data_IF_745981910087
#
_entry.id   IF_745981910087
#
_cell.length_a   1.000
_cell.length_b   1.000
_cell.length_c   1.000
_cell.angle_alpha   90.00
_cell.angle_beta   90.00
_cell.angle_gamma   90.00
#
_symmetry.space_group_name_H-M   'P 1'
#
loop_
_entity.id
_entity.type
_entity.pdbx_description
1 polymer ?
#
# COMPACT_ATOMS: atom_id res chain seq x y z
N UNK A 1 -23.79 -13.68 -26.27
CA UNK A 1 -23.57 -14.03 -24.67
C UNK A 1 -23.70 -12.78 -23.74
N UNK A 2 -24.45 -12.81 -23.48
CA UNK A 2 -25.43 -11.14 -22.55
C UNK A 2 -24.93 -11.71 -21.08
N UNK A 3 -24.08 -11.06 -20.15
CA UNK A 3 -23.84 -11.56 -18.75
C UNK A 3 -24.47 -10.26 -18.38
N UNK A 4 -25.84 -10.79 -17.79
CA UNK A 4 -26.53 -9.65 -16.84
C UNK A 4 -26.01 -9.65 -15.60
N UNK A 5 -25.58 -8.88 -15.24
CA UNK A 5 -24.91 -8.52 -13.69
C UNK A 5 -26.58 -8.13 -13.04
N UNK A 6 -27.03 -8.90 -12.15
CA UNK A 6 -28.21 -8.80 -11.60
C UNK A 6 -27.53 -8.01 -9.75
N UNK A 7 -27.45 -6.63 -9.71
CA UNK A 7 -26.65 -6.65 -8.59
C UNK A 7 -28.37 -6.42 -7.83
N UNK A 8 -28.68 -7.41 -6.86
CA UNK A 8 -29.26 -7.55 -6.01
C UNK A 8 -29.39 -7.16 -4.62
N UNK A 9 -29.92 -5.87 -4.05
CA UNK A 9 -29.68 -5.05 -2.52
C UNK A 9 -29.75 -6.52 -1.53
N UNK A 10 -29.23 -6.34 -0.78
CA UNK A 10 -28.95 -7.67 0.64
C UNK A 10 -30.22 -6.75 1.61
N UNK A 11 -31.06 -8.03 1.07
CA UNK A 11 -32.06 -8.39 2.09
C UNK A 11 -31.53 -9.40 3.04
N UNK A 12 -31.58 -8.99 4.63
CA UNK A 12 -31.31 -10.20 5.47
C UNK A 12 -32.55 -11.21 5.67
N UNK A 13 -33.14 -11.51 4.52
CA UNK A 13 -34.00 -12.68 4.92
C UNK A 13 -33.37 -13.94 5.71
N UNK A 14 -34.63 -14.32 6.94
CA UNK A 14 -33.92 -15.05 7.33
C UNK A 14 -34.02 -16.99 6.80
N UNK A 15 -32.78 -17.70 6.25
CA UNK A 15 -32.93 -18.63 5.84
C UNK A 15 -33.34 -19.40 6.61
N UNK A 16 -33.89 -20.20 5.63
CA UNK A 16 -34.32 -21.77 6.30
C UNK A 16 -33.13 -22.97 6.82
N UNK A 17 -33.25 -23.74 7.37
CA UNK A 17 -32.36 -24.61 7.79
C UNK A 17 -32.44 -25.70 7.09
N UNK A 18 -31.48 -25.62 6.06
CA UNK A 18 -31.25 -27.11 5.08
C UNK A 18 -31.40 -26.61 3.70
N UNK A 19 -31.20 -25.16 3.31
CA UNK A 19 -31.55 -24.64 2.39
C UNK A 19 -29.72 -24.21 1.87
N UNK A 20 -29.30 -24.66 0.36
CA UNK A 20 -27.76 -24.71 0.15
C UNK A 20 -27.44 -23.17 -0.20
N UNK A 21 -26.36 -22.91 0.13
CA UNK A 21 -25.87 -21.51 0.37
C UNK A 21 -24.50 -21.73 -0.45
N UNK A 22 -24.25 -20.45 -0.76
CA UNK A 22 -23.05 -19.73 -1.28
C UNK A 22 -22.94 -18.68 -0.70
N UNK A 23 -21.44 -19.08 0.34
CA UNK A 23 -20.93 -17.68 1.21
C UNK A 23 -19.55 -17.76 0.92
N UNK A 24 -19.31 -16.37 0.59
CA UNK A 24 -17.71 -15.66 0.42
C UNK A 24 -17.61 -14.85 1.22
N UNK A 25 -15.94 -14.67 1.85
CA UNK A 25 -15.74 -14.19 2.92
C UNK A 25 -14.39 -14.53 3.09
N UNK A 26 -13.92 -13.81 4.52
CA UNK A 26 -12.91 -14.07 5.23
C UNK A 26 -12.70 -14.65 6.19
N UNK A 27 -11.62 -15.92 6.01
CA UNK A 27 -11.50 -17.02 7.33
C UNK A 27 -10.60 -16.13 7.97
N UNK A 28 -11.44 -16.02 9.24
CA UNK A 28 -10.79 -15.33 11.05
C UNK A 28 -10.36 -16.81 11.78
N UNK A 29 -9.97 -16.33 12.80
CA UNK A 29 -10.04 -17.13 13.98
C UNK A 29 -10.31 -15.98 15.50
N UNK A 30 -11.55 -16.64 16.37
CA UNK A 30 -12.02 -16.15 17.46
C UNK A 30 -12.25 -17.34 18.96
N UNK A 31 -11.60 -17.19 19.52
CA UNK A 31 -11.27 -18.40 20.63
C UNK A 31 -10.93 -19.90 20.15
N UNK A 32 -9.96 -19.94 19.21
CA UNK A 32 -9.47 -21.12 18.51
C UNK A 32 -10.09 -21.74 17.94
N UNK A 33 -11.39 -20.77 17.37
CA UNK A 33 -12.42 -21.37 16.10
C UNK A 33 -11.80 -20.43 14.78
N UNK A 34 -12.43 -21.72 14.24
CA UNK A 34 -12.43 -20.82 13.12
C UNK A 34 -13.55 -20.19 12.43
N UNK A 35 -13.83 -19.24 11.79
CA UNK A 35 -15.19 -18.53 11.28
C UNK A 35 -14.94 -17.85 10.29
N UNK A 36 -15.40 -17.72 9.70
CA UNK A 36 -15.67 -16.63 7.88
C UNK A 36 -16.27 -15.47 8.25
N UNK A 37 -16.26 -14.51 8.08
CA UNK A 37 -16.60 -13.13 8.22
C UNK A 37 -17.05 -13.25 6.58
N UNK A 38 -18.56 -13.10 6.29
CA UNK A 38 -19.04 -13.35 5.50
C UNK A 38 -19.30 -11.73 4.52
N UNK A 39 -18.45 -11.69 3.50
CA UNK A 39 -18.84 -10.35 2.69
C UNK A 39 -20.01 -10.97 1.82
N UNK A 40 -20.18 -12.39 0.97
CA UNK A 40 -21.69 -12.12 0.08
C UNK A 40 -22.10 -13.75 0.47
N UNK A 41 -23.40 -13.61 0.39
CA UNK A 41 -24.15 -14.74 0.42
C UNK A 41 -25.26 -14.99 -0.32
N UNK A 42 -24.98 -16.14 -1.25
CA UNK A 42 -26.25 -16.44 -2.61
C UNK A 42 -26.88 -18.02 -2.10
N UNK A 43 -28.07 -17.69 -1.94
CA UNK A 43 -28.89 -19.14 -2.13
C UNK A 43 -28.35 -19.73 -3.23
N UNK A 44 -28.80 -20.81 -3.69
CA UNK A 44 -28.69 -21.37 -5.00
C UNK A 44 -29.64 -22.41 -5.28
N UNK A 45 -29.96 -22.51 -5.94
CA UNK A 45 -31.64 -23.21 -6.40
C UNK A 45 -31.11 -24.34 -7.25
N UNK A 46 -30.15 -24.35 -7.91
CA UNK A 46 -29.65 -25.78 -8.90
C UNK A 46 -29.13 -26.81 -7.98
N UNK A 47 -29.78 -28.08 -8.22
CA UNK A 47 -30.18 -28.91 -7.53
C UNK A 47 -28.54 -29.58 -7.97
N UNK A 48 -28.01 -29.04 -9.00
CA UNK A 48 -26.58 -30.07 -9.85
C UNK A 48 -25.38 -28.98 -9.23
N UNK A 49 -25.59 -27.91 -8.25
CA UNK A 49 -24.12 -26.61 -8.44
C UNK A 49 -23.31 -27.90 -7.03
N UNK A 50 -23.69 -27.99 -5.99
CA UNK A 50 -23.11 -28.78 -5.27
C UNK A 50 -22.29 -30.07 -5.77
N UNK A 51 -22.75 -30.89 -6.69
CA UNK A 51 -22.08 -32.10 -6.88
C UNK A 51 -20.95 -31.16 -8.48
N UNK A 52 -21.34 -30.28 -9.05
CA UNK A 52 -20.76 -29.81 -9.91
C UNK A 52 -19.33 -29.11 -9.05
N UNK A 53 -19.71 -28.14 -7.76
CA UNK A 53 -18.81 -27.91 -7.20
C UNK A 53 -17.87 -28.91 -6.39
N UNK A 54 -17.84 -30.04 -6.03
CA UNK A 54 -17.17 -30.98 -5.41
C UNK A 54 -15.92 -31.08 -6.92
N UNK A 55 -16.39 -31.52 -7.83
CA UNK A 55 -15.68 -31.65 -9.15
C UNK A 55 -14.81 -30.25 -9.61
N UNK A 56 -15.10 -29.87 -9.28
CA UNK A 56 -14.34 -28.28 -9.58
C UNK A 56 -13.00 -28.09 -8.76
N UNK A 57 -13.47 -28.64 -7.06
CA UNK A 57 -12.83 -28.61 -6.41
C UNK A 57 -11.40 -29.27 -6.86
N UNK A 58 -11.67 -30.68 -7.20
CA UNK A 58 -10.94 -31.66 -7.40
C UNK A 58 -10.11 -30.67 -8.70
N UNK A 59 -10.06 -30.14 -8.93
CA UNK A 59 -9.82 -29.99 -10.43
C UNK A 59 -8.73 -28.88 -10.20
N UNK A 60 -9.32 -28.05 -9.31
CA UNK A 60 -8.99 -26.48 -8.49
C UNK A 60 -7.09 -27.00 -8.05
N UNK A 61 -7.64 -28.38 -6.40
CA UNK A 61 -6.63 -28.71 -6.03
C UNK A 61 -5.84 -29.02 -7.14
N UNK A 62 -5.72 -30.14 -7.84
CA UNK A 62 -4.94 -30.64 -8.73
C UNK A 62 -4.25 -30.08 -9.84
N UNK A 63 -4.70 -28.62 -9.96
CA UNK A 63 -3.97 -27.84 -11.47
C UNK A 63 -3.47 -26.94 -10.80
N UNK A 64 -4.29 -26.22 -9.26
CA UNK A 64 -3.80 -24.91 -8.83
C UNK A 64 -3.19 -24.93 -7.49
N UNK A 65 -3.68 -25.48 -6.61
CA UNK A 65 -3.29 -25.27 -4.71
C UNK A 65 -2.35 -26.41 -4.66
N UNK A 66 -2.14 -27.73 -4.99
CA UNK A 66 -0.77 -28.32 -4.38
C UNK A 66 0.13 -28.04 -5.48
N UNK A 67 -0.33 -27.44 -6.58
CA UNK A 67 1.34 -27.48 -7.37
C UNK A 67 1.53 -26.22 -7.25
N UNK A 68 3.41 -26.05 -6.58
CA UNK A 68 4.10 -25.07 -6.80
C UNK A 68 3.73 -24.29 -7.03
N UNK A 69 3.79 -22.77 -6.85
CA UNK A 69 3.53 -21.69 -7.48
C UNK A 69 5.19 -21.74 -8.25
N UNK A 70 5.21 -21.97 -9.95
CA UNK A 70 6.03 -21.79 -10.02
C UNK A 70 5.97 -19.92 -11.37
N UNK A 71 7.23 -18.94 -10.73
CA UNK A 71 7.22 -17.78 -11.57
C UNK A 71 7.30 -18.20 -12.83
N UNK A 72 6.28 -17.65 -14.42
CA UNK A 72 6.97 -18.01 -15.27
C UNK A 72 7.88 -17.31 -15.79
N UNK A 73 8.61 -17.97 -16.20
CA UNK A 73 9.96 -17.50 -16.56
C UNK A 73 10.11 -16.47 -17.42
N UNK A 74 10.72 -14.96 -17.57
CA UNK A 74 10.15 -14.14 -18.45
C UNK A 74 9.38 -12.67 -17.64
N UNK A 75 8.67 -13.36 -16.37
CA UNK A 75 8.28 -12.04 -15.72
C UNK A 75 9.01 -11.88 -14.77
N UNK A 76 9.87 -12.70 -13.99
CA UNK A 76 11.30 -12.65 -13.08
C UNK A 76 12.12 -11.55 -13.68
N UNK A 77 12.51 -11.86 -15.09
CA UNK A 77 13.81 -10.87 -15.61
C UNK A 77 13.08 -9.09 -15.83
N UNK A 78 11.89 -9.12 -15.95
CA UNK A 78 11.47 -7.38 -15.96
C UNK A 78 11.12 -6.81 -14.62
N UNK A 79 11.05 -7.28 -13.42
CA UNK A 79 10.53 -6.97 -12.61
C UNK A 79 11.44 -7.73 -11.07
N UNK A 80 12.33 -8.48 -11.25
CA UNK A 80 13.46 -8.79 -9.94
C UNK A 80 14.58 -9.46 -10.73
N UNK A 81 15.35 -9.07 -10.90
CA UNK A 81 17.09 -9.26 -11.22
C UNK A 81 17.61 -10.39 -9.88
N UNK A 82 17.28 -11.81 -10.33
CA UNK A 82 17.48 -13.25 -9.57
C UNK A 82 19.25 -12.69 -9.89
N UNK A 83 19.78 -12.32 -8.72
CA UNK A 83 21.12 -12.78 -8.35
C UNK A 83 20.54 -14.19 -7.98
N UNK A 84 21.84 -15.39 -8.73
CA UNK A 84 21.92 -16.53 -8.62
C UNK A 84 22.29 -16.80 -7.39
N UNK A 85 22.08 -17.51 -6.46
CA UNK A 85 22.70 -18.02 -5.32
C UNK A 85 22.82 -19.60 -5.80
N UNK A 86 24.10 -20.38 -6.14
CA UNK A 86 24.18 -21.06 -6.04
C UNK A 86 25.56 -21.52 -6.46
N UNK A 87 26.01 -22.33 -5.63
CA UNK A 87 27.31 -22.69 -4.79
C UNK A 87 28.12 -23.28 -6.08
N UNK A 88 29.76 -23.22 -5.60
CA UNK A 88 30.72 -24.06 -5.89
C UNK A 88 31.68 -24.05 -7.71
N UNK A 89 32.97 -23.28 -7.37
CA UNK A 89 34.00 -24.26 -8.54
C UNK A 89 34.28 -23.25 -9.75
N UNK A 90 35.19 -22.97 -9.05
CA UNK A 90 36.76 -21.83 -9.98
C UNK A 90 36.42 -20.77 -11.21
N UNK A 91 37.14 -20.01 -10.69
CA UNK A 91 37.96 -19.17 -11.49
C UNK A 91 37.37 -18.88 -12.84
N UNK A 92 37.12 -18.05 -13.42
CA UNK A 92 37.68 -17.29 -14.98
C UNK A 92 37.12 -15.72 -14.69
N UNK A 93 38.64 -15.48 -14.53
CA UNK A 93 39.07 -13.76 -14.46
C UNK A 93 37.90 -12.95 -15.69
N UNK A 94 36.88 -12.74 -15.35
CA UNK A 94 35.99 -12.29 -16.76
C UNK A 94 35.68 -10.53 -16.03
N UNK A 95 36.54 -9.65 -16.63
CA UNK A 95 36.40 -8.18 -16.65
C UNK A 95 34.42 -7.83 -16.45
N UNK A 96 34.33 -6.83 -15.50
CA UNK A 96 33.03 -6.38 -15.13
C UNK A 96 32.51 -5.46 -16.91
N UNK A 97 31.50 -6.08 -17.76
CA UNK A 97 31.19 -5.47 -18.45
C UNK A 97 30.33 -4.01 -17.60
N UNK A 98 30.83 -3.17 -17.66
CA UNK A 98 30.86 -1.24 -17.80
C UNK A 98 29.31 -1.51 -17.73
N UNK A 99 28.32 -2.26 -16.60
CA UNK A 99 27.43 -1.35 -15.64
C UNK A 99 27.64 -0.08 -15.97
N UNK A 100 26.98 1.00 -16.45
CA UNK A 100 26.30 2.37 -16.50
C UNK A 100 26.55 2.69 -15.19
N UNK A 101 27.29 3.67 -14.59
CA UNK A 101 27.81 4.50 -13.78
C UNK A 101 26.71 5.44 -13.16
N UNK A 102 25.25 4.70 -12.92
CA UNK A 102 24.44 4.87 -12.26
C UNK A 102 24.98 5.23 -10.58
N UNK A 103 25.61 6.94 -10.16
CA UNK A 103 25.85 7.22 -8.79
C UNK A 103 24.76 6.29 -7.46
N UNK A 104 25.07 5.52 -7.54
CA UNK A 104 24.74 4.87 -6.10
C UNK A 104 24.92 6.10 -4.92
N UNK A 105 23.83 7.21 -5.30
CA UNK A 105 23.76 8.23 -4.16
C UNK A 105 22.39 8.07 -3.26
N UNK A 106 22.83 8.74 -2.11
CA UNK A 106 21.74 9.10 -1.17
C UNK A 106 20.25 9.18 -1.96
N UNK A 107 20.05 9.67 -3.05
CA UNK A 107 18.57 9.47 -3.45
C UNK A 107 18.21 8.68 -3.95
N UNK A 108 19.42 7.57 -4.36
CA UNK A 108 18.50 6.38 -4.73
C UNK A 108 18.24 5.23 -3.41
N UNK A 109 18.88 5.33 -3.08
CA UNK A 109 18.37 5.20 -1.06
C UNK A 109 16.88 5.43 -1.13
N UNK A 110 16.53 6.60 -0.95
CA UNK A 110 15.24 7.49 -0.75
C UNK A 110 14.37 6.59 -1.31
N UNK A 111 15.14 6.24 -2.85
CA UNK A 111 13.54 5.95 -3.96
C UNK A 111 13.41 4.29 -3.66
N UNK A 112 14.85 3.93 -3.22
CA UNK A 112 14.45 2.46 -2.74
C UNK A 112 13.72 2.38 -1.26
N UNK A 113 13.84 3.11 -0.58
CA UNK A 113 12.64 3.25 0.52
C UNK A 113 11.42 3.65 0.77
N UNK A 114 11.26 4.57 -0.75
CA UNK A 114 9.74 4.96 -1.13
C UNK A 114 9.20 3.61 -1.58
N UNK A 115 10.23 2.78 -2.34
CA UNK A 115 9.97 1.73 -2.96
C UNK A 115 9.00 0.62 -2.09
N UNK A 116 10.06 0.24 -0.90
CA UNK A 116 10.20 -0.33 -0.15
C UNK A 116 8.76 -0.46 0.32
N UNK A 117 8.33 0.67 1.43
CA UNK A 117 7.40 1.52 2.05
C UNK A 117 5.48 0.72 1.26
N UNK A 118 5.72 1.48 -0.25
CA UNK A 118 4.97 1.26 -1.12
C UNK A 118 4.34 -0.13 -1.30
N UNK A 119 5.36 -0.67 -1.80
CA UNK A 119 5.47 -2.05 -1.85
C UNK A 119 5.09 -3.11 -0.81
N UNK A 120 5.21 -3.07 0.55
CA UNK A 120 4.47 -3.66 1.58
C UNK A 120 3.07 -2.90 2.23
N UNK A 121 2.76 -1.84 1.68
CA UNK A 121 1.69 -1.55 1.44
C UNK A 121 0.82 -1.06 3.39
N UNK A 122 2.19 -0.27 4.14
CA UNK A 122 2.82 0.32 5.41
C UNK A 122 1.45 0.93 5.46
N UNK A 123 0.65 1.20 6.00
CA UNK A 123 -0.60 2.42 6.69
C UNK A 123 0.46 3.32 7.83
N UNK A 124 0.81 2.68 8.39
CA UNK A 124 1.79 2.64 9.93
C UNK A 124 3.28 1.78 10.27
N UNK A 125 4.04 2.30 10.85
CA UNK A 125 5.25 1.54 10.92
C UNK A 125 6.29 1.82 11.92
N UNK A 126 6.97 1.27 12.63
CA UNK A 126 8.47 1.75 13.43
C UNK A 126 9.60 2.13 12.85
N UNK A 127 9.72 2.65 13.22
CA UNK A 127 11.70 3.05 12.80
C UNK A 127 12.56 2.00 12.59
N UNK A 128 12.78 1.00 13.71
CA UNK A 128 13.14 -0.64 13.69
C UNK A 128 12.80 -1.67 12.75
N UNK A 129 11.56 -1.55 12.14
CA UNK A 129 10.62 -2.69 11.08
C UNK A 129 11.22 -1.76 9.96
N UNK A 130 11.65 -0.81 9.21
CA UNK A 130 12.12 -0.14 8.14
C UNK A 130 13.94 -0.56 8.26
N UNK A 131 14.57 -0.13 9.50
CA UNK A 131 15.98 -0.95 9.74
C UNK A 131 16.68 -1.74 9.59
N UNK A 132 15.30 -2.54 10.26
CA UNK A 132 15.10 -4.76 10.09
C UNK A 132 15.33 -4.87 8.56
N UNK A 133 14.57 -3.93 8.20
CA UNK A 133 14.59 -4.61 6.05
C UNK A 133 16.10 -5.08 5.42
N UNK A 134 16.46 -6.22 5.10
CA UNK A 134 18.22 -6.32 5.09
C UNK A 134 18.07 -6.39 3.39
N UNK A 135 17.00 -5.96 2.93
CA UNK A 135 17.34 -4.97 1.15
C UNK A 135 17.78 -3.65 1.17
N UNK A 136 17.08 -2.66 2.65
CA UNK A 136 17.49 -1.63 2.42
C UNK A 136 18.88 -1.52 3.18
N UNK A 137 19.11 -2.31 4.54
CA UNK A 137 20.35 -2.36 4.82
C UNK A 137 21.54 -2.59 3.88
N UNK A 138 21.29 -3.73 2.80
CA UNK A 138 22.28 -3.72 1.69
C UNK A 138 22.49 -2.52 0.80
N UNK A 139 21.28 -1.80 0.64
CA UNK A 139 21.62 -0.81 -0.56
C UNK A 139 22.02 0.53 0.39
N UNK A 140 21.83 0.37 2.01
CA UNK A 140 22.09 1.57 2.74
C UNK A 140 24.03 1.36 2.86
N UNK A 141 24.17 0.01 3.16
CA UNK A 141 25.92 -0.22 2.77
C UNK A 141 26.59 -0.01 1.66
N UNK A 142 25.79 -0.50 0.29
CA UNK A 142 26.35 0.10 -0.65
C UNK A 142 26.48 1.61 -1.01
N UNK A 143 25.64 2.36 -1.18
CA UNK A 143 25.83 3.69 -0.90
C UNK A 143 26.67 4.31 -0.02
N UNK A 144 27.04 4.02 1.37
CA UNK A 144 28.17 4.27 2.09
C UNK A 144 29.52 3.67 1.64
N UNK A 145 29.76 2.57 1.07
CA UNK A 145 30.80 2.44 0.34
C UNK A 145 31.26 3.29 -0.54
N UNK A 146 30.44 3.81 -1.53
CA UNK A 146 30.57 4.45 -2.63
C UNK A 146 31.13 5.69 -2.26
N UNK A 147 30.45 6.53 -1.26
CA UNK A 147 30.64 7.54 -0.69
C UNK A 147 31.56 7.89 -0.03
N UNK A 148 32.22 7.25 0.87
CA UNK A 148 33.20 7.06 2.24
C UNK A 148 34.39 6.74 1.94
N UNK A 149 34.45 5.82 0.47
CA UNK A 149 35.71 5.04 0.16
C UNK A 149 35.88 3.94 0.99
N UNK A 150 35.06 3.56 1.97
CA UNK A 150 35.83 3.00 3.43
C UNK A 150 35.00 1.55 3.00
N UNK A 151 36.28 0.45 4.19
CA UNK A 151 35.69 -0.81 3.62
C UNK A 151 34.72 -1.74 4.31
N UNK A 152 33.73 -1.10 5.03
CA UNK A 152 33.64 -1.48 6.05
C UNK A 152 32.33 -0.43 7.02
N UNK A 153 31.47 0.13 6.49
CA UNK A 153 30.90 0.91 7.08
C UNK A 153 30.02 0.42 8.73
N UNK A 154 30.21 1.58 9.55
CA UNK A 154 29.94 1.41 10.76
C UNK A 154 28.16 1.25 10.74
N UNK A 155 27.79 0.54 12.00
CA UNK A 155 26.59 0.95 12.18
C UNK A 155 26.02 1.99 12.55
N UNK A 156 26.89 2.83 13.25
CA UNK A 156 26.30 4.12 13.10
C UNK A 156 26.11 4.99 12.08
N UNK A 157 26.78 4.76 10.65
CA UNK A 157 26.66 5.55 9.66
C UNK A 157 25.66 4.94 8.74
N UNK A 158 25.12 3.60 9.07
CA UNK A 158 23.94 2.76 8.22
C UNK A 158 23.13 3.70 9.20
N UNK A 159 22.84 3.96 10.15
CA UNK A 159 21.45 4.61 11.50
C UNK A 159 21.15 5.95 11.08
N UNK A 160 22.67 6.35 10.49
CA UNK A 160 22.12 7.89 10.58
C UNK A 160 21.92 8.07 9.26
N UNK A 161 22.40 7.45 7.97
CA UNK A 161 21.61 7.45 6.82
C UNK A 161 20.46 6.83 6.73
N UNK A 162 19.93 5.74 7.45
CA UNK A 162 18.04 5.85 7.47
C UNK A 162 17.69 6.92 8.42
N UNK A 163 17.71 7.72 9.24
CA UNK A 163 17.82 8.33 9.80
C UNK A 163 17.33 10.18 8.93
N UNK A 164 18.27 10.40 7.99
CA UNK A 164 18.05 11.17 7.18
C UNK A 164 17.24 11.02 5.99
N UNK A 165 17.09 9.40 5.73
CA UNK A 165 16.37 9.60 4.75
C UNK A 165 14.77 9.30 5.22
N UNK A 166 14.37 8.76 6.07
CA UNK A 166 13.10 9.29 6.89
C UNK A 166 12.42 10.45 7.50
N UNK A 167 13.53 11.40 8.02
CA UNK A 167 13.23 12.93 7.59
C UNK A 167 13.29 13.50 6.52
N UNK A 168 13.87 12.97 5.36
CA UNK A 168 13.54 13.55 4.40
C UNK A 168 12.61 12.86 3.83
N UNK A 169 11.52 11.81 3.58
CA UNK A 169 10.57 11.72 3.24
C UNK A 169 9.37 11.92 4.46
N UNK A 170 9.86 12.26 5.49
CA UNK A 170 8.94 13.24 6.46
C UNK A 170 8.92 14.52 5.61
N UNK A 171 9.73 15.23 5.08
CA UNK A 171 9.81 16.74 4.77
C UNK A 171 9.24 16.95 3.48
N UNK A 172 9.34 15.60 2.89
CA UNK A 172 8.68 15.39 1.27
C UNK A 172 7.13 15.69 1.26
N UNK A 173 6.50 15.13 2.21
CA UNK A 173 5.42 14.87 2.62
C UNK A 173 4.50 13.83 2.26
N UNK A 174 5.66 12.96 2.59
CA UNK A 174 5.21 11.16 2.49
C UNK A 174 4.91 10.55 4.13
N UNK A 175 5.55 10.72 5.25
CA UNK A 175 5.38 10.62 5.79
C UNK A 175 4.71 11.47 6.73
N UNK A 176 4.40 11.16 8.23
CA UNK A 176 4.52 12.09 9.77
C UNK A 176 4.65 11.42 10.54
N UNK A 177 5.40 11.97 11.29
CA UNK A 177 6.04 11.38 12.97
C UNK A 177 4.11 11.13 13.67
N UNK A 178 3.78 10.17 13.77
CA UNK A 178 2.93 9.86 14.28
C UNK A 178 2.91 10.12 16.23
N UNK A 179 3.87 9.11 16.68
CA UNK A 179 4.53 9.12 17.91
C UNK A 179 5.72 9.13 18.09
N UNK A 180 6.93 10.72 18.52
CA UNK A 180 7.75 11.06 18.49
C UNK A 180 8.42 9.87 19.81
N UNK A 181 8.06 9.51 20.98
CA UNK A 181 8.70 8.76 22.02
C UNK A 181 8.58 6.93 21.62
N UNK A 182 7.85 6.47 20.92
CA UNK A 182 7.63 4.98 19.85
C UNK A 182 8.23 5.30 18.98
N UNK A 183 8.88 6.11 18.09
CA UNK A 183 9.01 6.16 16.59
C UNK A 183 8.63 5.88 15.77
N UNK A 184 7.28 6.15 15.54
CA UNK A 184 6.50 5.41 14.95
C UNK A 184 5.81 6.21 13.98
N UNK A 185 5.89 6.27 12.58
CA UNK A 185 5.49 6.85 11.00
C UNK A 185 4.56 6.25 11.14
N UNK A 186 3.34 7.16 10.10
CA UNK A 186 2.52 6.94 9.51
C UNK A 186 2.54 7.41 8.05
N UNK A 187 1.95 6.87 6.95
CA UNK A 187 2.09 7.19 5.87
C UNK A 187 0.94 8.03 5.21
N UNK A 188 1.02 9.09 4.66
CA UNK A 188 0.24 10.01 4.25
C UNK A 188 -0.75 9.21 2.97
N UNK A 189 -1.71 8.62 2.98
CA UNK A 189 -2.60 8.04 1.84
C UNK A 189 -3.48 8.54 1.77
N UNK A 190 -4.50 9.29 0.63
CA UNK A 190 -5.65 9.29 0.40
C UNK A 190 -6.85 8.52 0.73
N UNK A 191 -6.82 7.49 0.92
CA UNK A 191 -7.96 6.30 1.46
C UNK A 191 -7.61 5.89 2.94
N UNK A 192 -6.50 6.28 3.83
CA UNK A 192 -6.36 5.92 4.70
C UNK A 192 -6.27 7.21 5.76
N UNK A 193 -5.84 8.47 5.45
CA UNK A 193 -5.46 9.56 6.81
C UNK A 193 -5.96 11.11 5.75
N UNK A 194 -5.58 10.83 4.58
CA UNK A 194 -5.58 12.34 3.97
C UNK A 194 -6.96 12.91 3.41
N UNK A 195 -7.55 12.10 2.81
CA UNK A 195 -9.43 12.37 2.10
C UNK A 195 -10.09 12.20 3.14
N UNK A 196 -9.99 11.41 4.36
CA UNK A 196 -11.18 11.86 5.68
C UNK A 196 -11.07 12.87 6.31
N UNK A 197 -9.63 13.57 6.43
CA UNK A 197 -9.42 14.80 7.27
C UNK A 197 -9.84 15.97 6.22
N UNK A 198 -9.50 15.79 4.75
CA UNK A 198 -10.24 17.03 3.83
C UNK A 198 -11.40 17.16 3.80
N UNK A 199 -11.91 16.00 3.85
CA UNK A 199 -13.47 15.88 3.96
C UNK A 199 -14.21 16.52 5.17
N UNK A 200 -13.85 16.23 6.53
CA UNK A 200 -13.86 16.16 7.96
C UNK A 200 -13.53 17.93 7.60
N UNK A 201 -12.58 18.35 7.57
CA UNK A 201 -12.18 19.91 7.50
C UNK A 201 -13.61 20.75 6.56
N UNK A 202 -13.73 19.96 5.24
CA UNK A 202 -14.65 20.22 4.40
C UNK A 202 -16.26 20.54 4.72
N UNK A 203 -16.64 19.90 5.60
CA UNK A 203 -17.84 19.66 6.54
C UNK A 203 -18.13 20.56 7.87
N UNK A 204 -16.81 20.44 8.10
CA UNK A 204 -16.65 21.73 9.43
C UNK A 204 -16.92 22.61 8.78
N UNK A 205 -16.19 23.33 8.29
CA UNK A 205 -16.23 24.67 7.28
C UNK A 205 -17.67 25.30 6.74
N UNK A 206 -18.05 24.52 5.64
CA UNK A 206 -19.24 24.37 5.24
C UNK A 206 -20.59 24.27 6.65
N UNK A 207 -20.51 23.64 7.58
CA UNK A 207 -21.35 23.64 8.50
C UNK A 207 -21.39 25.15 8.91
N UNK A 208 -20.41 25.84 9.31
CA UNK A 208 -20.23 26.98 10.45
C UNK A 208 -20.20 28.30 9.05
N UNK A 209 -20.04 28.27 8.31
CA UNK A 209 -20.54 29.25 7.19
C UNK A 209 -21.28 29.08 6.19
N UNK A 210 -22.07 27.96 6.21
CA UNK A 210 -22.81 27.96 5.37
C UNK A 210 -22.37 28.29 3.30
N UNK A 211 -21.26 28.32 3.54
CA UNK A 211 -20.71 28.74 1.64
C UNK A 211 -19.81 27.61 1.43
N UNK A 212 -19.27 28.30 0.15
CA UNK A 212 -18.56 27.02 -0.41
C UNK A 212 -17.37 27.39 0.41
N UNK A 213 -16.11 26.42 0.68
CA UNK A 213 -15.03 26.36 0.61
C UNK A 213 -13.82 26.51 -0.22
N UNK A 214 -12.91 27.75 -0.44
CA UNK A 214 -12.17 27.99 -1.28
C UNK A 214 -10.88 27.67 -0.88
N UNK A 215 -10.06 27.12 -2.12
CA UNK A 215 -8.79 25.73 -2.08
C UNK A 215 -8.00 26.33 -1.16
N UNK A 216 -7.65 27.58 -1.14
CA UNK A 216 -6.50 27.72 -0.42
C UNK A 216 -6.74 27.78 1.00
N UNK A 217 -8.23 28.37 1.36
CA UNK A 217 -8.90 27.62 2.65
C UNK A 217 -8.27 26.25 3.46
N UNK A 218 -8.94 26.06 2.53
CA UNK A 218 -8.46 24.48 2.55
C UNK A 218 -7.07 24.03 2.50
N UNK A 219 -5.92 24.13 1.96
CA UNK A 219 -4.47 23.90 1.91
C UNK A 219 -4.08 24.73 3.41
N UNK A 220 -4.56 25.32 3.57
CA UNK A 220 -4.20 26.23 5.10
C UNK A 220 -4.26 25.35 5.68
N UNK A 221 -6.04 25.56 6.17
CA UNK A 221 -6.11 24.09 7.49
C UNK A 221 -5.65 23.31 7.40
N UNK A 222 -5.63 22.24 6.21
CA UNK A 222 -4.58 20.91 6.29
C UNK A 222 -3.29 21.00 7.08
N UNK A 223 -2.81 22.62 6.10
CA UNK A 223 -1.05 22.16 6.86
C UNK A 223 -1.43 22.78 8.25
N UNK A 224 -1.88 23.76 8.78
CA UNK A 224 -2.18 23.69 10.13
C UNK A 224 -2.52 22.80 11.30
N UNK A 225 -2.39 21.58 10.64
CA UNK A 225 -2.19 19.93 11.43
C UNK A 225 -1.17 19.77 10.89
N UNK A 226 -0.72 19.50 12.34
CA UNK A 226 1.31 19.20 12.69
C UNK A 226 1.15 17.55 11.77
N UNK A 227 -0.01 16.75 11.59
CA UNK A 227 0.41 15.20 10.59
C UNK A 227 0.49 15.82 8.94
N UNK A 228 -0.17 17.05 8.79
CA UNK A 228 -0.08 17.03 7.37
C UNK A 228 0.59 18.65 6.76
N UNK A 229 1.48 18.97 8.10
CA UNK A 229 1.94 20.32 7.23
C UNK A 229 3.25 20.25 6.21
N UNK A 230 3.78 19.25 5.70
CA UNK A 230 4.80 19.20 4.54
C UNK A 230 4.13 18.52 3.38
N UNK A 231 2.79 18.12 3.20
CA UNK A 231 2.29 17.43 2.11
C UNK A 231 2.02 18.80 1.15
N UNK A 232 2.79 18.19 -0.21
CA UNK A 232 2.81 18.78 -1.32
C UNK A 232 1.35 19.61 -1.44
N UNK A 233 1.10 20.43 -2.73
CA UNK A 233 0.07 21.24 -2.89
C UNK A 233 -0.79 20.38 -3.83
N UNK A 234 0.58 20.05 -4.75
CA UNK A 234 -0.48 19.19 -5.91
C UNK A 234 -0.97 17.58 -5.30
N UNK A 235 -0.89 16.96 -4.45
CA UNK A 235 -1.26 15.87 -3.53
C UNK A 235 -2.62 16.53 -2.53
N UNK A 236 -2.74 17.29 -2.02
CA UNK A 236 -3.88 17.80 -1.68
C UNK A 236 -5.29 17.95 -2.63
N UNK A 237 -4.43 18.45 -3.95
CA UNK A 237 -5.39 18.74 -4.84
C UNK A 237 -5.89 17.66 -5.93
N UNK A 238 -4.79 16.68 -5.69
CA UNK A 238 -5.47 15.16 -6.35
C UNK A 238 -6.30 14.17 -5.33
N UNK A 239 -6.00 15.21 -4.28
CA UNK A 239 -7.01 14.08 -3.05
C UNK A 239 -8.21 14.85 -3.56
N UNK A 240 -8.43 16.23 -3.60
CA UNK A 240 -9.77 17.03 -3.59
C UNK A 240 -10.37 16.49 -5.23
N UNK A 241 -10.01 16.24 -6.10
CA UNK A 241 -10.64 15.58 -7.32
C UNK A 241 -11.31 14.59 -6.97
N UNK A 242 -10.06 13.11 -6.40
CA UNK A 242 -10.93 11.91 -6.11
C UNK A 242 -11.94 11.85 -5.47
N UNK A 243 -12.24 13.13 -4.64
CA UNK A 243 -13.28 13.08 -3.52
C UNK A 243 -14.47 13.81 -4.36
N UNK A 244 -14.22 14.71 -5.26
CA UNK A 244 -15.46 15.45 -6.39
C UNK A 244 -15.89 13.88 -7.20
N UNK A 245 -14.83 12.97 -7.92
CA UNK A 245 -14.96 11.86 -8.08
C UNK A 245 -15.65 10.90 -7.78
N UNK A 246 -15.56 10.62 -6.43
CA UNK A 246 -15.83 9.43 -5.45
C UNK A 246 -17.68 10.16 -5.68
N UNK A 247 -18.03 11.90 -5.46
CA UNK A 247 -19.28 12.30 -5.53
C UNK A 247 -19.85 12.61 -3.82
N UNK A 248 -18.34 12.40 -3.24
CA UNK A 248 -18.49 12.89 -1.53
C UNK A 248 -18.63 14.67 -1.44
N UNK A 249 -17.94 15.41 -2.67
CA UNK A 249 -17.74 16.91 -2.72
C UNK A 249 -18.36 17.41 -4.32
N UNK A 250 -19.04 18.25 -4.35
CA UNK A 250 -19.31 18.98 -5.60
C UNK A 250 -18.34 20.35 -5.71
N UNK A 251 -18.15 20.68 -6.99
CA UNK A 251 -17.26 21.40 -7.13
C UNK A 251 -18.50 23.10 -8.21
N UNK A 252 -19.15 23.96 -7.16
CA UNK A 252 -19.68 24.89 -8.18
C UNK A 252 -18.90 25.84 -8.62
N UNK A 253 -17.94 25.81 -8.37
CA UNK A 253 -17.21 27.17 -8.95
C UNK A 253 -15.83 26.99 -8.79
N UNK A 254 -15.01 27.36 -10.02
CA UNK A 254 -13.35 26.97 -10.12
C UNK A 254 -12.53 27.51 -8.48
N UNK A 255 -12.14 26.29 -7.95
CA UNK A 255 -11.20 26.27 -7.09
C UNK A 255 -12.54 26.60 -5.25
N UNK A 256 -13.49 26.13 -5.94
CA UNK A 256 -14.44 26.06 -4.75
C UNK A 256 -15.43 24.67 -4.84
N UNK A 257 -15.23 24.30 -2.84
CA UNK A 257 -15.73 22.98 -2.90
C UNK A 257 -16.68 23.24 -2.23
N UNK A 258 -17.97 22.08 -2.13
CA UNK A 258 -18.90 21.74 -1.37
C UNK A 258 -19.33 20.80 -1.42
N UNK A 259 -20.34 20.38 -0.32
CA UNK A 259 -20.47 18.88 0.47
C UNK A 259 -21.63 18.77 -0.85
N UNK A 260 -22.22 17.40 -1.03
CA UNK A 260 -23.29 17.39 -1.89
C UNK A 260 -24.14 16.89 -1.13
#
# INVERSE_FOLDING_TARGET
>A
MFISISTTPYVMETKELGSLVRVSGKIGEFRERRQITIRELAIEEDVNFETQRWVEIIQLKLKFYDVPFVYPKGLVEEFFPTHDIDSNVIKEERKPATVASGELSEATFRRSMKEYIERKRFTSFHYGDIRAADELVKIARQVLLQQHQCTDPAPTQVSSLFSRGIKKLVKDGLLYVKDADADVYEVIHHEVNLGREVLHLIQHETRKHQENVHESTIITKIRSIKAFQNVPREVLLDSLKRLVDSGDLFQPENREYKLV
#
